data_IF_261224636532
#
_entry.id   IF_261224636532
#
_cell.length_a   1.000
_cell.length_b   1.000
_cell.length_c   1.000
_cell.angle_alpha   90.00
_cell.angle_beta   90.00
_cell.angle_gamma   90.00
#
_symmetry.space_group_name_H-M   'P 1'
#
loop_
_entity.id
_entity.type
_entity.pdbx_description
1 polymer ?
#
# COMPACT_ATOMS: atom_id res chain seq x y z
N UNK A 1 68.46 -40.82 -4.37
CA UNK A 1 67.25 -40.32 -4.95
C UNK A 1 65.91 -40.81 -4.45
N UNK A 2 65.16 -40.84 -3.54
CA UNK A 2 64.14 -39.16 -4.13
C UNK A 2 63.95 -39.49 -5.60
N UNK A 3 62.51 -39.64 -5.91
CA UNK A 3 61.56 -39.16 -4.94
C UNK A 3 60.17 -40.18 -5.96
N UNK A 4 59.42 -40.65 -5.05
CA UNK A 4 58.02 -40.61 -4.76
C UNK A 4 57.17 -40.27 -5.44
N UNK A 5 56.02 -40.85 -5.90
CA UNK A 5 55.15 -40.92 -5.10
C UNK A 5 53.87 -40.32 -5.95
N UNK A 6 53.13 -41.10 -6.88
CA UNK A 6 51.99 -41.13 -7.42
C UNK A 6 50.73 -40.12 -6.14
N UNK A 7 50.76 -38.79 -6.46
CA UNK A 7 49.55 -38.08 -6.00
C UNK A 7 48.68 -37.78 -6.83
N UNK A 8 47.51 -38.57 -7.26
CA UNK A 8 46.19 -38.44 -7.71
C UNK A 8 46.03 -36.76 -6.97
N UNK A 9 45.91 -35.87 -7.49
CA UNK A 9 45.18 -34.47 -7.45
C UNK A 9 44.13 -34.13 -7.70
N UNK A 10 43.34 -35.04 -5.84
CA UNK A 10 41.95 -34.81 -5.95
C UNK A 10 41.73 -33.15 -6.15
N UNK A 11 41.44 -32.49 -7.41
CA UNK A 11 40.63 -31.25 -6.74
C UNK A 11 39.15 -31.26 -6.51
N UNK A 12 39.65 -30.72 -4.57
CA UNK A 12 38.54 -30.28 -4.33
C UNK A 12 38.05 -29.56 -4.72
N UNK A 13 36.94 -29.26 -5.09
CA UNK A 13 36.19 -28.07 -4.81
C UNK A 13 35.56 -27.22 -3.98
N UNK A 14 36.34 -26.46 -3.62
CA UNK A 14 35.94 -25.63 -2.23
C UNK A 14 35.23 -24.57 -3.44
N UNK A 15 33.96 -25.01 -3.14
CA UNK A 15 32.19 -24.70 -2.97
C UNK A 15 32.66 -23.63 -1.84
N UNK A 16 33.32 -22.39 -1.88
CA UNK A 16 32.89 -21.08 -1.40
C UNK A 16 31.21 -21.44 -1.71
N UNK A 17 30.87 -21.53 -0.42
CA UNK A 17 28.84 -21.70 0.03
C UNK A 17 29.14 -20.31 -0.08
N UNK A 18 29.15 -18.85 -1.20
CA UNK A 18 28.69 -18.11 -0.43
C UNK A 18 27.03 -17.97 0.17
N UNK A 19 27.42 -17.90 1.39
CA UNK A 19 25.91 -17.80 1.88
C UNK A 19 25.33 -16.80 1.71
N UNK A 20 24.42 -17.13 0.52
CA UNK A 20 23.51 -15.81 0.32
C UNK A 20 22.88 -15.06 1.00
N UNK A 21 23.37 -14.25 1.80
CA UNK A 21 23.06 -13.16 2.70
C UNK A 21 21.49 -12.87 2.32
N UNK A 22 20.47 -13.05 3.09
CA UNK A 22 18.79 -12.43 2.83
C UNK A 22 19.15 -11.45 1.74
N UNK A 23 18.52 -11.80 0.41
CA UNK A 23 18.49 -10.60 -0.75
C UNK A 23 18.12 -9.37 0.16
N UNK A 24 18.90 -8.24 -0.12
CA UNK A 24 18.50 -6.94 0.38
C UNK A 24 17.41 -6.35 -0.37
N UNK A 25 16.13 -6.13 0.27
CA UNK A 25 15.10 -5.49 -0.53
C UNK A 25 15.60 -3.87 -0.85
N UNK A 26 15.87 -3.56 -1.73
CA UNK A 26 15.86 -1.85 -1.92
C UNK A 26 14.40 -1.19 -1.54
N UNK A 27 14.74 0.04 -1.57
CA UNK A 27 13.65 0.94 -1.06
C UNK A 27 12.38 0.78 -1.61
N UNK A 28 11.44 0.65 -1.46
CA UNK A 28 10.02 0.57 -2.47
C UNK A 28 10.01 2.27 -2.78
N UNK A 29 9.96 1.61 -4.18
CA UNK A 29 9.31 3.05 -5.04
C UNK A 29 8.06 2.83 -5.05
N UNK A 30 7.04 4.31 -4.94
CA UNK A 30 6.15 4.12 -4.77
C UNK A 30 5.32 3.96 -5.77
N UNK A 31 5.97 3.86 -7.11
CA UNK A 31 5.61 3.42 -8.36
C UNK A 31 6.08 2.19 -8.79
N UNK A 32 6.35 1.12 -7.64
CA UNK A 32 5.92 -0.08 -6.98
C UNK A 32 5.25 -0.80 -6.27
N UNK A 33 4.08 -0.09 -6.47
CA UNK A 33 3.07 -0.04 -4.94
C UNK A 33 2.88 -1.87 -4.76
N UNK A 34 3.69 -2.38 -3.75
CA UNK A 34 3.69 -3.68 -3.16
C UNK A 34 3.71 -4.20 -1.67
N UNK A 35 2.67 -3.83 -0.81
CA UNK A 35 2.14 -4.50 0.36
C UNK A 35 3.62 -5.09 1.09
N UNK A 36 3.51 -6.49 0.29
CA UNK A 36 4.92 -7.40 0.29
C UNK A 36 5.89 -6.70 0.08
N UNK A 37 6.39 -6.17 -0.51
CA UNK A 37 7.68 -5.26 -0.64
C UNK A 37 7.64 -4.33 0.14
N UNK A 38 6.83 -3.63 0.58
CA UNK A 38 6.77 -2.54 1.75
C UNK A 38 7.18 -2.98 3.08
N UNK A 39 6.43 -4.22 3.39
CA UNK A 39 6.50 -4.92 4.79
C UNK A 39 7.72 -5.40 4.79
N UNK A 40 8.93 -6.18 3.87
CA UNK A 40 10.04 -6.54 3.69
C UNK A 40 10.96 -5.77 4.22
N UNK A 41 11.02 -4.74 3.00
CA UNK A 41 11.87 -3.72 3.72
C UNK A 41 12.01 -2.73 4.88
N UNK A 42 10.54 -2.70 5.60
CA UNK A 42 10.25 -2.05 6.63
C UNK A 42 11.25 -2.91 8.28
N UNK A 43 10.61 -4.61 7.51
CA UNK A 43 11.57 -5.21 8.40
C UNK A 43 12.53 -5.87 8.27
N UNK A 44 13.35 -5.57 7.14
CA UNK A 44 15.05 -5.71 7.34
C UNK A 44 15.52 -4.28 7.72
N UNK A 45 15.04 -3.28 7.21
CA UNK A 45 15.39 -1.82 8.29
C UNK A 45 15.37 -2.10 8.89
N UNK A 46 14.24 -2.47 10.32
CA UNK A 46 13.81 -2.48 11.57
C UNK A 46 15.36 -3.77 12.13
N UNK A 47 15.77 -4.91 11.41
CA UNK A 47 16.37 -5.78 11.28
C UNK A 47 17.66 -5.31 11.96
N UNK A 48 17.97 -3.85 10.84
CA UNK A 48 19.58 -2.98 10.99
C UNK A 48 19.35 -2.52 12.51
N UNK A 49 18.38 -2.05 13.06
CA UNK A 49 18.45 -1.27 14.34
C UNK A 49 17.82 -2.07 15.36
N UNK A 50 17.99 -3.80 15.24
CA UNK A 50 18.45 -4.19 16.20
C UNK A 50 16.73 -5.09 16.78
N UNK A 51 16.17 -4.81 15.81
CA UNK A 51 14.39 -5.02 15.86
C UNK A 51 14.58 -6.50 15.52
N UNK A 52 13.66 -7.85 15.98
CA UNK A 52 14.35 -8.98 15.28
C UNK A 52 13.06 -9.05 14.33
N UNK A 53 13.11 -9.86 13.39
CA UNK A 53 11.71 -10.38 12.69
C UNK A 53 10.49 -11.08 13.26
N UNK A 54 10.54 -11.33 14.36
CA UNK A 54 9.43 -12.21 15.68
C UNK A 54 9.08 -11.01 16.05
N UNK A 55 9.78 -10.06 16.56
CA UNK A 55 9.50 -8.96 17.08
C UNK A 55 8.59 -7.57 16.34
N UNK A 56 9.25 -7.48 15.03
CA UNK A 56 8.10 -6.79 14.25
C UNK A 56 7.40 -7.19 13.53
N UNK A 57 7.18 -8.60 13.66
CA UNK A 57 5.80 -9.43 13.12
C UNK A 57 5.10 -9.34 14.30
N UNK A 58 5.61 -9.23 15.61
CA UNK A 58 4.25 -9.27 17.38
C UNK A 58 3.69 -7.89 16.99
N UNK A 59 4.58 -6.75 16.59
CA UNK A 59 4.21 -5.66 16.68
C UNK A 59 2.69 -5.61 15.83
N UNK A 60 2.56 -5.70 14.53
CA UNK A 60 1.98 -6.13 13.71
C UNK A 60 0.81 -6.81 14.57
N UNK A 61 1.20 -8.02 15.15
CA UNK A 61 -0.15 -8.65 15.83
C UNK A 61 -0.76 -8.10 16.95
N UNK A 62 0.23 -6.94 17.07
CA UNK A 62 -0.63 -6.06 18.27
C UNK A 62 -1.72 -5.31 17.08
N UNK A 63 -1.25 -4.87 16.44
CA UNK A 63 -2.52 -4.30 15.34
C UNK A 63 -3.95 -5.22 14.95
N UNK A 64 -3.57 -6.32 15.11
CA UNK A 64 -5.26 -6.77 14.65
C UNK A 64 -5.63 -7.68 15.86
N UNK A 65 -4.92 -7.54 17.19
CA UNK A 65 -5.10 -7.80 18.70
C UNK A 65 -5.92 -6.74 19.38
N UNK A 66 -5.59 -5.33 18.78
CA UNK A 66 -6.11 -3.89 19.27
C UNK A 66 -7.60 -3.72 18.24
N UNK A 67 -7.63 -3.95 16.97
CA UNK A 67 -8.62 -3.96 16.26
C UNK A 67 -9.87 -5.03 16.42
N UNK A 68 -9.59 -6.38 16.91
CA UNK A 68 -10.50 -7.16 17.41
C UNK A 68 -11.19 -6.65 18.69
N UNK A 69 -10.29 -5.87 19.44
CA UNK A 69 -11.06 -5.06 21.08
C UNK A 69 -11.53 -4.16 20.84
N UNK A 70 -11.60 -3.36 19.72
CA UNK A 70 -12.22 -2.12 19.34
C UNK A 70 -13.35 -2.41 18.34
N UNK A 71 -12.76 -3.47 17.34
CA UNK A 71 -14.20 -3.35 16.54
C UNK A 71 -15.00 -4.71 16.65
N UNK A 72 -16.17 -4.22 16.75
CA UNK A 72 -17.23 -5.72 16.22
C UNK A 72 -17.03 -6.48 15.31
N UNK A 73 -15.76 -7.22 14.89
CA UNK A 73 -15.55 -7.75 13.20
C UNK A 73 -16.44 -8.54 12.86
N UNK A 74 -17.40 -9.48 13.67
CA UNK A 74 -18.11 -10.32 13.02
C UNK A 74 -19.41 -9.20 12.81
N UNK A 75 -19.87 -8.51 13.44
CA UNK A 75 -21.17 -7.31 13.40
C UNK A 75 -20.99 -7.09 12.02
N UNK A 76 -19.80 -6.30 12.11
CA UNK A 76 -19.38 -5.41 11.17
C UNK A 76 -19.23 -6.12 8.96
N UNK A 77 -18.87 -7.37 9.49
CA UNK A 77 -18.84 -8.16 8.57
C UNK A 77 -19.75 -8.59 8.14
N UNK A 78 -21.08 -8.88 8.98
CA UNK A 78 -22.24 -9.48 8.65
C UNK A 78 -23.98 -8.34 7.87
N UNK A 79 -22.99 -6.72 8.84
CA UNK A 79 -23.62 -5.67 8.21
C UNK A 79 -23.06 -5.25 6.98
N UNK A 80 -21.46 -5.25 6.78
CA UNK A 80 -20.99 -5.16 5.18
C UNK A 80 -21.54 -5.80 4.45
N UNK A 81 -21.96 -7.50 4.44
CA UNK A 81 -22.99 -8.24 3.50
C UNK A 81 -23.91 -7.86 3.06
N UNK A 82 -24.67 -7.07 3.99
CA UNK A 82 -26.44 -6.55 4.13
C UNK A 82 -26.34 -5.29 3.08
N UNK A 83 -25.07 -4.30 3.25
CA UNK A 83 -25.03 -3.58 2.80
C UNK A 83 -25.16 -3.23 1.88
N UNK A 84 -26.90 -1.93 1.53
CA UNK A 84 -27.51 -1.48 -0.21
C UNK A 84 -27.90 -0.17 0.22
N UNK A 85 -28.59 0.42 -0.83
CA UNK A 85 -29.15 2.07 -1.47
C UNK A 85 -30.58 2.14 -0.11
N UNK A 86 -30.62 1.59 0.88
CA UNK A 86 -31.87 1.87 2.20
C UNK A 86 -31.28 1.64 3.44
N UNK A 87 -30.41 0.77 3.18
CA UNK A 87 -29.93 0.83 5.12
C UNK A 87 -27.90 1.33 5.29
N UNK A 88 -27.79 2.04 4.52
CA UNK A 88 -26.46 2.44 4.42
C UNK A 88 -25.70 3.73 5.85
N UNK A 89 -27.03 4.00 5.36
CA UNK A 89 -26.66 5.51 6.82
C UNK A 89 -27.11 4.85 7.82
N UNK A 90 -27.98 3.83 8.22
CA UNK A 90 -27.98 3.28 9.55
C UNK A 90 -27.03 2.07 9.80
N UNK A 91 -26.10 1.59 9.06
CA UNK A 91 -24.61 0.64 8.95
C UNK A 91 -23.61 1.33 9.53
N UNK A 92 -23.51 2.45 8.34
CA UNK A 92 -22.32 3.48 8.58
C UNK A 92 -21.97 4.21 9.61
N UNK A 93 -23.74 4.53 10.36
CA UNK A 93 -23.77 5.41 11.17
C UNK A 93 -23.30 4.81 12.62
N UNK A 94 -23.51 2.94 12.97
CA UNK A 94 -23.14 2.65 13.58
C UNK A 94 -21.56 1.97 13.97
N UNK A 95 -21.20 1.98 12.64
CA UNK A 95 -19.29 1.32 12.45
C UNK A 95 -18.51 2.39 12.47
N UNK A 96 -18.89 3.51 12.20
CA UNK A 96 -18.09 4.69 11.75
C UNK A 96 -17.38 5.21 12.79
N UNK A 97 -17.97 5.22 13.44
CA UNK A 97 -17.11 6.01 15.22
C UNK A 97 -16.06 4.88 16.09
N UNK A 98 -16.07 3.52 15.60
CA UNK A 98 -15.51 2.52 15.51
C UNK A 98 -14.48 2.46 14.79
N UNK A 99 -14.54 2.40 13.39
CA UNK A 99 -13.58 2.60 12.54
C UNK A 99 -12.53 3.51 12.29
N UNK A 100 -13.21 5.10 12.82
CA UNK A 100 -11.87 5.67 13.78
C UNK A 100 -11.17 5.34 14.36
N UNK A 101 -11.40 4.91 15.78
CA UNK A 101 -10.74 4.18 16.94
C UNK A 101 -10.09 3.30 16.59
N UNK A 102 -10.46 2.38 15.40
CA UNK A 102 -9.65 1.25 14.71
C UNK A 102 -8.29 2.05 14.48
N UNK A 103 -8.50 2.68 13.59
CA UNK A 103 -7.70 3.29 12.88
C UNK A 103 -6.19 3.65 13.71
N UNK A 104 -6.28 4.01 14.80
CA UNK A 104 -5.45 4.26 15.91
C UNK A 104 -4.79 3.18 16.64
N UNK A 105 -5.56 1.42 16.50
CA UNK A 105 -4.67 0.66 16.19
C UNK A 105 -3.53 0.26 15.91
N UNK A 106 -3.30 1.03 14.59
CA UNK A 106 -1.74 1.44 13.57
C UNK A 106 -0.60 1.76 14.45
N UNK A 107 -0.93 2.54 14.89
CA UNK A 107 0.21 3.97 15.87
C UNK A 107 1.28 3.30 15.99
N UNK A 108 1.59 2.03 17.09
CA UNK A 108 2.35 1.61 17.54
C UNK A 108 3.59 1.12 16.34
N UNK A 109 2.64 0.16 15.29
CA UNK A 109 3.60 -0.38 14.59
C UNK A 109 4.08 0.31 13.75
N UNK A 110 3.36 1.94 13.16
CA UNK A 110 3.69 2.90 12.56
C UNK A 110 5.17 4.03 13.18
N UNK A 111 4.89 3.73 14.43
CA UNK A 111 5.91 4.38 15.35
C UNK A 111 7.49 3.55 15.20
N UNK A 112 6.82 2.43 15.24
CA UNK A 112 8.41 1.61 15.29
C UNK A 112 8.94 1.69 13.94
N UNK A 113 8.39 1.51 12.57
CA UNK A 113 8.45 1.57 11.24
C UNK A 113 9.08 3.09 11.32
N UNK A 114 8.93 4.32 11.49
CA UNK A 114 9.26 5.51 11.63
C UNK A 114 10.66 5.30 11.92
N UNK A 115 10.89 4.34 13.19
CA UNK A 115 12.39 4.68 14.20
C UNK A 115 12.64 3.90 12.72
N UNK A 116 12.99 2.93 12.29
CA UNK A 116 13.49 2.00 11.47
C UNK A 116 13.79 2.52 9.83
N UNK A 117 13.00 3.03 9.32
CA UNK A 117 13.25 3.55 7.93
C UNK A 117 13.68 4.75 7.97
N UNK A 118 14.44 5.75 6.92
CA UNK A 118 14.37 6.51 6.41
C UNK A 118 13.46 7.32 6.49
N UNK A 119 13.68 8.87 6.52
CA UNK A 119 12.53 9.89 6.57
C UNK A 119 11.75 9.82 5.35
N UNK A 120 12.49 9.75 4.01
CA UNK A 120 11.79 9.88 2.93
C UNK A 120 11.29 8.47 2.63
N UNK A 121 11.29 7.16 3.03
CA UNK A 121 10.80 5.59 3.30
C UNK A 121 9.37 5.93 3.95
N UNK A 122 9.90 6.88 4.86
CA UNK A 122 9.06 6.79 5.95
C UNK A 122 7.40 7.45 5.34
N UNK A 123 7.72 8.25 3.99
CA UNK A 123 6.72 9.46 3.86
C UNK A 123 5.50 8.45 2.75
N UNK A 124 6.10 6.97 2.43
CA UNK A 124 5.19 6.13 1.98
C UNK A 124 4.17 5.61 2.74
N UNK A 125 4.65 5.44 3.99
CA UNK A 125 3.80 4.53 4.82
C UNK A 125 2.91 5.69 5.61
N UNK A 126 3.40 7.16 5.94
CA UNK A 126 2.54 8.01 5.68
C UNK A 126 1.44 8.50 4.58
N UNK A 127 1.66 8.20 3.72
CA UNK A 127 0.73 8.56 2.49
C UNK A 127 -0.44 7.22 2.52
N UNK A 128 0.06 5.99 2.49
CA UNK A 128 -1.10 5.29 2.59
C UNK A 128 -1.59 5.08 3.78
N UNK A 129 -1.13 5.82 4.90
CA UNK A 129 -2.24 5.89 6.28
C UNK A 129 -3.25 7.06 6.23
N UNK A 130 -2.63 7.87 5.40
CA UNK A 130 -3.42 9.25 5.09
C UNK A 130 -4.59 8.85 4.01
N UNK A 131 -4.46 8.09 2.98
CA UNK A 131 -5.28 7.51 2.16
C UNK A 131 -6.37 6.94 2.83
N UNK A 132 -5.69 5.89 3.82
CA UNK A 132 -6.74 5.10 4.44
C UNK A 132 -8.04 5.91 5.56
N UNK A 133 -7.53 6.98 6.04
CA UNK A 133 -7.97 8.37 6.75
C UNK A 133 -8.97 8.53 5.94
N UNK A 134 -8.42 9.40 4.86
CA UNK A 134 -9.23 9.77 3.72
C UNK A 134 -10.62 8.78 3.00
N UNK A 135 -10.28 7.58 3.37
CA UNK A 135 -11.00 6.71 3.12
C UNK A 135 -12.08 6.24 3.44
N UNK A 136 -12.14 6.58 4.93
CA UNK A 136 -12.36 6.16 6.10
C UNK A 136 -13.44 8.06 6.67
N UNK A 137 -12.81 8.94 6.14
CA UNK A 137 -14.17 10.29 6.01
C UNK A 137 -14.59 10.48 5.27
N UNK A 138 -14.44 10.33 3.82
CA UNK A 138 -15.26 10.24 2.76
C UNK A 138 -16.49 8.92 3.15
N UNK A 139 -16.14 7.70 3.77
CA UNK A 139 -17.03 6.83 4.03
C UNK A 139 -17.96 7.15 5.42
N UNK A 140 -17.62 7.98 5.54
CA UNK A 140 -18.50 8.06 7.51
C UNK A 140 -18.85 9.76 7.78
N UNK A 141 -18.45 10.12 6.74
CA UNK A 141 -19.15 11.85 6.69
C UNK A 141 -20.40 11.76 5.94
N UNK A 142 -21.18 12.24 6.98
CA UNK A 142 -22.78 12.04 7.81
C UNK A 142 -23.20 10.46 8.00
N UNK A 143 -22.17 9.78 8.24
CA UNK A 143 -22.99 8.59 8.31
C UNK A 143 -23.39 8.06 7.07
N UNK A 144 -22.03 8.34 5.64
CA UNK A 144 -22.34 7.52 4.86
C UNK A 144 -23.06 8.40 3.77
N UNK A 145 -23.24 9.06 3.74
CA UNK A 145 -24.22 10.22 2.83
C UNK A 145 -23.43 10.71 1.56
N UNK A 146 -22.23 10.36 1.30
CA UNK A 146 -21.21 10.72 0.20
C UNK A 146 -21.52 8.73 -0.50
N UNK A 147 -22.10 7.97 -0.17
CA UNK A 147 -22.28 6.51 -0.45
C UNK A 147 -23.46 6.20 -1.01
N UNK A 148 -23.74 5.62 -2.15
CA UNK A 148 -24.64 5.59 -2.30
C UNK A 148 -24.72 3.74 -2.95
N UNK A 149 -24.19 2.70 -2.04
CA UNK A 149 -23.95 1.62 -2.36
C UNK A 149 -25.09 0.75 -3.01
N UNK A 150 -24.89 0.33 -4.18
CA UNK A 150 -24.94 -0.50 -4.81
C UNK A 150 -24.54 -1.76 -5.13
N UNK A 151 -25.08 -2.84 -4.46
CA UNK A 151 -24.47 -4.38 -4.22
C UNK A 151 -24.13 -4.82 -4.97
N UNK A 152 -24.32 -4.58 -6.33
CA UNK A 152 -24.28 -5.29 -7.64
C UNK A 152 -23.21 -4.27 -8.32
N UNK A 153 -23.41 -3.22 -8.98
CA UNK A 153 -22.07 -2.47 -9.03
C UNK A 153 -21.14 -2.56 -8.42
N UNK A 154 -21.08 -2.24 -7.16
CA UNK A 154 -20.04 -3.12 -6.19
C UNK A 154 -19.66 -4.50 -6.78
N UNK A 155 -20.42 -5.30 -6.95
CA UNK A 155 -19.54 -6.52 -7.14
C UNK A 155 -18.89 -6.45 -8.59
N UNK A 156 -19.50 -5.85 -9.15
CA UNK A 156 -18.78 -5.69 -10.82
C UNK A 156 -17.69 -5.05 -10.69
N UNK A 157 -17.95 -3.72 -9.85
CA UNK A 157 -16.46 -3.19 -9.98
C UNK A 157 -15.21 -4.14 -8.85
N UNK A 158 -15.60 -4.41 -8.21
CA UNK A 158 -14.69 -5.59 -7.60
C UNK A 158 -13.86 -6.35 -8.76
N UNK A 159 -14.83 -7.06 -10.07
CA UNK A 159 -14.23 -7.99 -10.63
C UNK A 159 -13.56 -7.37 -11.55
N UNK A 160 -13.54 -5.87 -12.03
CA UNK A 160 -12.94 -5.20 -12.95
C UNK A 160 -11.67 -4.49 -12.32
N UNK A 161 -11.85 -3.61 -11.45
CA UNK A 161 -10.80 -3.17 -10.86
C UNK A 161 -9.47 -3.22 -11.79
N UNK A 162 -9.21 -4.45 -11.29
CA UNK A 162 -7.51 -4.93 -11.68
C UNK A 162 -7.41 -4.43 -13.31
N UNK A 163 -8.49 -4.89 -13.65
CA UNK A 163 -8.34 -5.05 -15.25
C UNK A 163 -7.93 -3.45 -15.98
N UNK A 164 -9.12 -2.39 -15.37
CA UNK A 164 -8.41 -0.95 -15.25
C UNK A 164 -7.57 -0.70 -15.57
N UNK A 165 -7.03 -0.74 -13.74
CA UNK A 165 -5.54 -0.25 -13.43
C UNK A 165 -5.02 -0.91 -14.35
N UNK A 166 -4.56 -2.22 -14.81
CA UNK A 166 -3.53 -2.62 -15.26
C UNK A 166 -3.64 -1.82 -16.99
N UNK A 167 -5.18 -1.77 -17.91
CA UNK A 167 -5.16 -0.97 -18.36
C UNK A 167 -5.02 0.45 -18.84
N UNK A 168 -5.11 1.13 -17.63
CA UNK A 168 -4.86 2.56 -17.83
C UNK A 168 -3.14 2.86 -17.56
N UNK A 169 -2.30 2.10 -16.77
CA UNK A 169 -0.55 1.70 -16.32
C UNK A 169 -0.28 1.80 -18.19
N UNK A 170 -0.45 0.48 -18.39
CA UNK A 170 -0.07 -0.06 -19.38
C UNK A 170 0.03 0.93 -20.85
N UNK A 171 -1.12 1.67 -20.90
CA UNK A 171 -1.47 2.78 -21.80
C UNK A 171 -1.02 3.78 -21.43
N UNK A 172 -0.79 4.08 -20.76
CA UNK A 172 0.11 5.82 -20.72
C UNK A 172 1.19 5.88 -19.69
N UNK A 173 1.16 5.03 -18.37
CA UNK A 173 2.84 4.89 -17.94
C UNK A 173 3.73 4.12 -19.26
N UNK A 174 4.75 5.10 -18.82
CA UNK A 174 5.95 4.31 -19.56
C UNK A 174 7.10 3.29 -18.57
N UNK A 175 6.98 2.46 -18.62
CA UNK A 175 8.22 1.57 -18.04
C UNK A 175 9.09 1.62 -18.25
N UNK A 176 9.79 3.22 -17.83
CA UNK A 176 11.23 3.81 -17.54
C UNK A 176 11.76 2.62 -16.01
N UNK A 177 12.88 2.22 -16.36
CA UNK A 177 13.72 1.79 -15.05
C UNK A 177 14.26 2.86 -14.12
N UNK A 178 13.61 2.25 -12.81
CA UNK A 178 13.94 2.83 -11.56
C UNK A 178 13.63 4.60 -11.71
N UNK A 179 12.50 5.17 -11.86
CA UNK A 179 12.44 6.80 -11.60
C UNK A 179 12.45 6.77 -10.55
N UNK A 180 13.11 7.37 -9.52
CA UNK A 180 12.64 7.99 -8.46
C UNK A 180 11.77 9.04 -8.48
N UNK A 181 10.47 8.54 -7.39
CA UNK A 181 9.85 9.64 -6.74
C UNK A 181 10.00 11.11 -7.02
N UNK A 182 10.75 11.31 -6.53
CA UNK A 182 11.47 12.90 -6.17
C UNK A 182 12.23 13.55 -7.23
N UNK A 183 12.52 12.54 -7.85
CA UNK A 183 13.31 13.37 -9.13
C UNK A 183 12.08 12.74 -10.73
N UNK A 184 10.63 12.72 -10.77
CA UNK A 184 9.95 12.64 -11.86
C UNK A 184 10.22 14.19 -13.04
N UNK A 185 10.13 13.74 -13.74
CA UNK A 185 10.02 14.67 -15.05
C UNK A 185 8.54 15.36 -15.06
N UNK A 186 8.39 16.19 -16.22
CA UNK A 186 6.86 16.82 -16.32
C UNK A 186 6.66 15.96 -16.87
N UNK A 187 7.21 14.97 -17.95
CA UNK A 187 6.55 14.20 -18.92
C UNK A 187 5.92 12.81 -17.81
N UNK A 188 6.75 12.24 -17.07
CA UNK A 188 6.81 11.35 -16.16
C UNK A 188 5.13 12.04 -14.97
N UNK A 189 5.09 13.00 -15.04
CA UNK A 189 3.77 13.16 -14.36
C UNK A 189 2.91 13.36 -15.11
N UNK A 190 2.67 13.88 -16.35
CA UNK A 190 1.98 13.86 -17.59
C UNK A 190 1.11 12.43 -17.47
N UNK A 191 2.48 11.56 -18.02
CA UNK A 191 1.96 10.07 -18.02
C UNK A 191 1.16 9.68 -16.72
N UNK A 192 1.38 10.14 -16.01
CA UNK A 192 0.38 9.72 -14.20
C UNK A 192 -0.69 10.35 -14.43
N UNK A 193 -0.74 11.59 -14.42
CA UNK A 193 -2.53 12.32 -15.01
C UNK A 193 -3.22 11.80 -15.41
N UNK A 194 -2.64 11.14 -16.70
CA UNK A 194 -3.39 10.60 -18.03
C UNK A 194 -4.29 9.30 -16.96
N UNK A 195 -2.87 8.69 -16.43
CA UNK A 195 -3.23 7.44 -16.17
C UNK A 195 -4.74 7.54 -15.64
N UNK A 196 -4.26 8.42 -14.31
CA UNK A 196 -5.22 8.79 -13.15
C UNK A 196 -6.52 9.19 -14.12
N UNK A 197 -6.43 9.68 -15.12
CA UNK A 197 -8.00 10.57 -15.64
C UNK A 197 -8.56 9.23 -16.40
N UNK A 198 -7.86 8.63 -16.77
CA UNK A 198 -8.25 7.28 -17.33
C UNK A 198 -8.74 6.28 -16.75
N UNK A 199 -8.44 6.00 -15.35
CA UNK A 199 -9.32 5.38 -14.52
C UNK A 199 -10.24 5.66 -13.97
N UNK A 200 -10.11 6.86 -13.35
CA UNK A 200 -11.47 7.91 -12.83
C UNK A 200 -12.18 7.60 -14.24
N UNK A 201 -12.46 8.09 -15.13
CA UNK A 201 -13.09 7.36 -16.25
C UNK A 201 -13.97 6.29 -16.30
N UNK A 202 -12.77 5.30 -16.15
CA UNK A 202 -13.70 3.73 -16.30
C UNK A 202 -14.50 3.74 -15.04
N UNK A 203 -13.81 3.79 -13.69
CA UNK A 203 -14.26 4.10 -12.95
C UNK A 203 -15.76 4.67 -12.11
N UNK A 204 -15.82 5.91 -13.48
CA UNK A 204 -17.24 6.63 -13.08
C UNK A 204 -18.34 6.36 -12.13
N UNK A 205 -18.90 4.70 -12.76
CA UNK A 205 -19.84 4.03 -12.37
C UNK A 205 -19.56 3.54 -11.35
N UNK A 206 -18.11 3.36 -10.18
CA UNK A 206 -18.07 2.67 -9.39
C UNK A 206 -18.12 2.84 -8.54
N UNK A 207 -18.33 4.48 -7.64
CA UNK A 207 -18.90 5.09 -6.88
C UNK A 207 -17.61 4.89 -5.70
N UNK A 208 -17.50 4.17 -4.61
CA UNK A 208 -16.50 4.14 -3.70
C UNK A 208 -15.33 3.60 -4.23
N UNK A 209 -15.03 3.05 -5.38
CA UNK A 209 -14.07 2.50 -5.80
C UNK A 209 -13.36 3.40 -6.84
N UNK A 210 -14.30 4.55 -7.48
CA UNK A 210 -13.91 5.98 -7.83
C UNK A 210 -13.00 6.65 -7.14
N UNK A 211 -13.55 6.96 -5.97
CA UNK A 211 -13.19 7.69 -5.11
C UNK A 211 -11.83 7.43 -4.30
N UNK A 212 -11.89 6.05 -3.62
CA UNK A 212 -10.79 5.16 -3.29
C UNK A 212 -9.29 5.43 -4.47
N UNK A 213 -9.70 5.12 -5.45
CA UNK A 213 -8.91 5.22 -6.98
C UNK A 213 -8.74 6.97 -6.89
N UNK A 214 -9.29 7.76 -6.53
CA UNK A 214 -9.11 9.30 -7.06
C UNK A 214 -8.19 9.57 -5.25
N UNK A 215 -8.61 9.61 -4.09
CA UNK A 215 -7.83 9.39 -2.97
C UNK A 215 -6.63 8.81 -2.75
N UNK A 216 -6.26 7.90 -3.63
CA UNK A 216 -5.32 7.56 -3.30
C UNK A 216 -3.63 8.10 -4.55
N UNK A 217 -4.61 8.86 -5.79
CA UNK A 217 -3.69 9.62 -6.32
C UNK A 217 -3.37 10.90 -5.81
N UNK A 218 -4.09 11.57 -5.26
CA UNK A 218 -3.94 13.05 -4.57
C UNK A 218 -3.15 12.24 -3.85
N UNK A 219 -3.15 12.11 -2.45
CA UNK A 219 -2.50 11.25 -1.17
C UNK A 219 -0.75 11.06 -1.64
N UNK A 220 -0.66 9.66 -2.78
CA UNK A 220 0.63 9.19 -3.65
C UNK A 220 1.34 10.59 -4.41
N UNK A 221 0.48 11.52 -5.16
CA UNK A 221 0.94 13.14 -5.82
C UNK A 221 1.76 13.62 -4.73
N UNK A 222 1.16 13.73 -3.90
CA UNK A 222 1.93 14.68 -2.52
C UNK A 222 3.59 14.08 -2.05
N UNK A 223 3.58 12.77 -1.90
CA UNK A 223 4.99 12.53 -2.13
C UNK A 223 5.76 12.51 -2.97
N UNK A 224 5.58 12.36 -4.43
CA UNK A 224 6.36 12.93 -5.57
C UNK A 224 6.98 14.25 -6.01
N UNK A 225 7.36 14.55 -6.75
CA UNK A 225 7.66 15.64 -7.48
C UNK A 225 7.01 16.13 -8.89
N UNK A 226 5.68 15.52 -9.05
CA UNK A 226 4.63 15.82 -9.64
C UNK A 226 3.69 16.66 -9.14
N UNK A 227 3.97 16.59 -7.69
CA UNK A 227 3.24 18.03 -7.05
C UNK A 227 3.13 18.99 -7.63
N UNK A 228 4.16 19.57 -8.33
CA UNK A 228 5.16 20.62 -8.91
C UNK A 228 4.87 20.87 -10.18
N UNK A 229 3.99 19.67 -11.06
CA UNK A 229 3.48 19.83 -11.97
C UNK A 229 1.89 19.92 -11.97
N UNK A 230 1.05 18.91 -11.48
CA UNK A 230 0.13 19.07 -10.93
C UNK A 230 -0.93 19.68 -10.21
N UNK A 231 -1.53 20.59 -10.59
CA UNK A 231 -1.91 21.62 -9.67
C UNK A 231 -2.99 21.19 -9.17
N UNK A 232 -3.63 21.02 -7.46
CA UNK A 232 -4.60 20.98 -6.58
C UNK A 232 -5.60 20.81 -6.93
N UNK A 233 -5.82 21.48 -7.81
CA UNK A 233 -7.53 21.88 -8.37
C UNK A 233 -7.51 20.54 -9.42
N UNK A 234 -6.65 20.10 -10.27
CA UNK A 234 -6.60 18.93 -10.68
C UNK A 234 -6.15 17.68 -10.17
N UNK A 235 -6.04 17.63 -8.93
CA UNK A 235 -5.65 16.31 -7.79
C UNK A 235 -7.65 16.08 -7.36
N UNK A 236 -8.50 16.80 -7.21
CA UNK A 236 -9.69 16.39 -6.91
C UNK A 236 -10.94 15.90 -8.15
#
# INVERSE_FOLDING_TARGET
MLDRMRVILMLTLLAVAHAEGPSQVDAPDALDFSYARLWRYAQQQCGTKGITSTEFTHSWLGVRRCLKNTLDVVQLNEDSMRLDIGNEEEILGRHCPKLYQGAKCFNPFMDMVKGCVSEESYEIFEALRSWFHDILEYLCENNGANVEYDKQKHDTCTREINRHIITCAAENLIATPEVNRKTLSEENCNALAIAKDCLLKKLKDCGVFANGARLFYENFIQITSCKNYIPKAERK
#
